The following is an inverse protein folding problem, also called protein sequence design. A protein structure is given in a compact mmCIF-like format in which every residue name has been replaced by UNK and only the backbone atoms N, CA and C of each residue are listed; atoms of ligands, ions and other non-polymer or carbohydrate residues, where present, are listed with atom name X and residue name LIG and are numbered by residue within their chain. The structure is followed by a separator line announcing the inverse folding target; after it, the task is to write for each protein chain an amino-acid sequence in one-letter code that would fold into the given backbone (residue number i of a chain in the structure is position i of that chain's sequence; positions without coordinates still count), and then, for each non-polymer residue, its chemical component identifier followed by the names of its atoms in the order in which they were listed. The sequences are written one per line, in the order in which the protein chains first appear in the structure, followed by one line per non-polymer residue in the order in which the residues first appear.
data_IF_087867901699
#
_entry.id   IF_087867901699
#
_cell.length_a   1.000
_cell.length_b   1.000
_cell.length_c   1.000
_cell.angle_alpha   90.00
_cell.angle_beta   90.00
_cell.angle_gamma   90.00
#
_symmetry.space_group_name_H-M   'P 1'
#
loop_
_entity.id
_entity.type
_entity.pdbx_description
1 polymer ?
#
# COMPACT_ATOMS: atom_id res chain seq x y z
N UNK A 1 -7.69 -4.17 15.39
CA UNK A 1 -7.13 -3.39 13.71
C UNK A 1 -7.22 -4.68 12.67
N UNK A 2 -7.27 -5.91 13.42
CA UNK A 2 -7.70 -6.86 12.35
C UNK A 2 -8.89 -7.55 12.23
N UNK A 3 -9.44 -7.00 12.71
CA UNK A 3 -10.91 -7.12 12.46
C UNK A 3 -11.83 -5.76 11.30
N UNK A 4 -11.04 -4.79 11.27
CA UNK A 4 -11.00 -3.88 10.07
C UNK A 4 -10.62 -4.39 9.01
N UNK A 5 -8.97 -4.70 8.83
CA UNK A 5 -8.54 -5.11 7.79
C UNK A 5 -8.82 -6.50 7.33
N UNK A 6 -9.47 -7.57 7.63
CA UNK A 6 -10.01 -8.79 7.35
C UNK A 6 -10.64 -8.43 6.46
N UNK A 7 -11.42 -7.46 6.45
CA UNK A 7 -12.54 -6.88 5.14
C UNK A 7 -11.43 -7.10 4.15
N UNK A 8 -10.05 -6.27 4.49
CA UNK A 8 -9.74 -5.95 2.89
C UNK A 8 -9.35 -7.84 2.33
N UNK A 9 -8.66 -9.01 3.15
CA UNK A 9 -8.72 -9.96 2.70
C UNK A 9 -9.92 -11.16 2.09
N UNK A 10 -11.16 -10.48 1.86
CA UNK A 10 -11.93 -10.86 1.10
C UNK A 10 -12.54 -10.63 0.56
N UNK A 11 -13.22 -10.96 -0.26
CA UNK A 11 -13.98 -10.81 -1.56
C UNK A 11 -14.61 -9.66 -1.62
N UNK A 12 -14.98 -8.68 -2.31
CA UNK A 12 -15.28 -7.74 -2.24
C UNK A 12 -16.85 -7.78 -2.29
N UNK A 13 -17.60 -6.79 -1.72
CA UNK A 13 -19.11 -6.53 -1.66
C UNK A 13 -20.00 -5.02 -1.96
N UNK A 14 -19.10 -4.62 -2.94
CA UNK A 14 -20.05 -3.09 -3.11
C UNK A 14 -18.79 -2.14 -3.11
N UNK A 15 -19.46 -0.92 -3.52
CA UNK A 15 -18.01 0.52 -3.63
C UNK A 15 -17.22 0.74 -2.27
N UNK A 16 -17.84 0.39 -1.07
CA UNK A 16 -17.36 0.61 0.21
C UNK A 16 -16.83 -0.48 1.50
N UNK A 17 -15.70 -0.76 1.90
CA UNK A 17 -15.37 -2.07 2.53
C UNK A 17 -14.87 -1.35 4.43
N UNK A 18 -15.13 -2.04 5.03
CA UNK A 18 -14.71 -1.78 6.39
C UNK A 18 -13.53 -0.98 6.45
N UNK A 19 -12.65 -1.64 5.69
CA UNK A 19 -11.22 -1.22 5.41
C UNK A 19 -11.11 0.48 5.09
N UNK A 20 -12.38 0.95 4.54
CA UNK A 20 -12.17 2.37 4.31
C UNK A 20 -12.22 3.36 5.92
N UNK A 21 -13.01 2.90 6.92
CA UNK A 21 -13.02 3.12 8.05
C UNK A 21 -12.01 3.01 9.12
N UNK A 22 -10.80 2.36 8.26
CA UNK A 22 -9.44 2.24 9.10
C UNK A 22 -8.95 3.27 8.18
N UNK A 23 -8.79 3.89 6.81
CA UNK A 23 -8.64 4.71 6.51
C UNK A 23 -8.83 5.74 7.26
N UNK A 24 -10.13 6.43 7.36
CA UNK A 24 -10.63 7.17 8.35
C UNK A 24 -10.12 7.79 9.88
N UNK A 25 -9.72 6.49 10.61
CA UNK A 25 -9.10 6.76 11.56
C UNK A 25 -7.57 7.21 12.03
N UNK A 26 -6.80 6.87 10.35
CA UNK A 26 -5.98 7.42 10.71
C UNK A 26 -5.64 8.64 9.37
N UNK A 27 -6.55 9.10 8.80
CA UNK A 27 -6.55 10.51 8.30
C UNK A 27 -6.90 11.98 9.32
N UNK A 28 -7.81 11.11 10.48
CA UNK A 28 -8.77 12.57 11.33
C UNK A 28 -7.34 12.89 12.17
N UNK A 29 -6.38 12.45 13.02
CA UNK A 29 -5.04 12.76 13.10
C UNK A 29 -4.50 13.61 12.35
N UNK A 30 -4.46 13.26 11.37
CA UNK A 30 -3.51 14.13 10.24
C UNK A 30 -4.11 15.21 10.31
N UNK A 31 -5.40 15.07 9.51
CA UNK A 31 -5.96 16.74 9.58
C UNK A 31 -5.95 17.37 11.09
N UNK A 32 -6.12 17.05 11.98
CA UNK A 32 -5.94 17.53 13.07
C UNK A 32 -4.77 18.32 13.48
N UNK A 33 -3.46 17.70 12.77
CA UNK A 33 -2.23 17.91 12.92
C UNK A 33 -2.03 19.11 12.12
N UNK A 34 -2.69 19.21 10.94
CA UNK A 34 -2.19 19.97 10.01
C UNK A 34 -3.52 21.22 10.18
N UNK A 35 -4.58 21.14 10.81
CA UNK A 35 -5.38 22.46 11.01
C UNK A 35 -4.85 22.82 12.39
N UNK A 36 -4.26 22.37 13.28
CA UNK A 36 -3.70 22.37 14.19
C UNK A 36 -2.19 23.85 13.99
N UNK A 37 -1.59 22.90 13.28
CA UNK A 37 -0.50 23.35 12.63
C UNK A 37 -0.79 25.00 11.82
N UNK A 38 -1.66 24.89 11.19
CA UNK A 38 -2.61 25.38 10.00
C UNK A 38 -2.92 27.27 10.60
N UNK A 39 -3.46 26.99 11.94
CA UNK A 39 -4.21 28.08 12.57
C UNK A 39 -3.38 28.68 13.40
N UNK A 40 -2.47 28.04 14.11
CA UNK A 40 -1.96 28.45 15.37
C UNK A 40 0.12 28.72 15.03
N UNK A 41 0.18 29.65 15.04
CA UNK A 41 1.91 30.24 14.83
C UNK A 41 3.12 29.74 16.39
N UNK A 42 4.23 29.22 15.43
CA UNK A 42 5.12 28.83 16.38
C UNK A 42 6.19 27.76 16.42
N UNK A 43 7.16 27.15 16.44
CA UNK A 43 7.78 26.41 16.76
C UNK A 43 6.82 24.94 16.28
N UNK A 44 6.18 24.36 17.25
CA UNK A 44 5.34 23.43 17.87
C UNK A 44 4.49 23.25 16.37
N UNK A 45 3.37 24.37 16.32
CA UNK A 45 2.60 24.20 15.37
C UNK A 45 3.56 24.09 13.81
N UNK A 46 4.09 24.86 13.97
CA UNK A 46 4.74 24.15 12.80
C UNK A 46 5.27 23.01 12.08
N UNK A 47 5.96 22.11 13.55
CA UNK A 47 5.92 20.86 13.52
C UNK A 47 4.99 19.82 13.76
N UNK A 48 3.95 20.21 13.93
CA UNK A 48 2.60 19.33 14.02
C UNK A 48 2.16 19.28 12.75
N UNK A 49 2.23 20.73 11.79
CA UNK A 49 1.79 20.83 10.67
C UNK A 49 3.00 19.62 9.64
N UNK A 50 3.96 20.09 9.84
CA UNK A 50 4.89 19.06 8.92
C UNK A 50 4.62 17.72 9.12
N UNK A 51 4.54 17.04 10.65
CA UNK A 51 3.66 15.67 10.81
C UNK A 51 2.56 15.49 9.92
N UNK A 52 1.53 15.98 10.29
CA UNK A 52 0.11 16.04 9.82
C UNK A 52 0.06 16.02 8.02
N UNK A 53 1.16 16.57 7.43
CA UNK A 53 1.58 16.66 6.03
C UNK A 53 2.25 15.48 5.70
N UNK A 54 3.26 15.20 6.69
CA UNK A 54 4.36 13.89 6.02
C UNK A 54 3.09 12.34 6.32
N UNK A 55 2.60 12.47 7.29
CA UNK A 55 0.93 11.29 7.53
C UNK A 55 0.02 11.06 6.12
N UNK A 56 -0.55 12.35 5.76
CA UNK A 56 -1.24 12.98 4.66
C UNK A 56 -0.08 12.00 3.30
N UNK A 57 0.80 12.45 3.12
CA UNK A 57 1.46 11.97 2.27
C UNK A 57 1.56 10.55 2.02
N UNK A 58 2.25 10.00 2.77
CA UNK A 58 2.71 8.78 3.30
C UNK A 58 1.22 7.99 3.00
N UNK A 59 0.17 8.14 3.85
CA UNK A 59 -1.41 7.35 3.33
C UNK A 59 -1.48 7.27 2.02
N UNK A 60 -1.48 8.96 1.09
CA UNK A 60 -1.34 8.86 -0.29
C UNK A 60 -0.95 8.18 -1.21
N UNK A 61 0.32 7.71 -0.72
CA UNK A 61 1.21 7.04 -1.32
C UNK A 61 0.76 5.33 -1.20
N UNK A 62 0.37 5.24 0.22
CA UNK A 62 0.01 3.74 0.64
C UNK A 62 -1.43 3.74 -0.67
N UNK A 63 -2.37 4.29 -0.56
CA UNK A 63 -3.50 4.04 -0.81
C UNK A 63 -3.35 4.27 -2.62
N UNK A 64 -2.26 4.73 -3.02
CA UNK A 64 -1.64 4.51 -4.89
C UNK A 64 -1.39 3.00 -5.15
N UNK A 65 -0.15 3.25 -3.98
CA UNK A 65 0.46 1.91 -4.11
C UNK A 65 -0.26 0.56 -4.00
N UNK A 66 -1.08 0.63 -2.78
CA UNK A 66 -1.25 -0.82 -2.32
C UNK A 66 -3.16 -0.88 -2.74
N UNK A 67 -4.03 -0.06 -2.36
CA UNK A 67 -5.22 -0.47 -3.05
C UNK A 67 -5.41 -0.09 -4.39
N UNK A 68 -4.83 1.15 -5.54
CA UNK A 68 -4.26 1.32 -6.70
C UNK A 68 -3.83 -0.05 -7.78
N UNK A 69 -2.74 -0.38 -7.20
CA UNK A 69 -1.48 -0.73 -7.90
C UNK A 69 -1.52 -2.47 -7.75
N UNK A 70 -1.90 -2.55 -6.35
CA UNK A 70 -1.73 -4.32 -5.75
C UNK A 70 -2.92 -4.39 -6.10
N UNK A 71 -4.05 -3.98 -5.37
CA UNK A 71 -5.69 -4.73 -5.35
C UNK A 71 -6.33 -4.09 -6.49
N UNK A 72 -5.67 -3.18 -7.83
CA UNK A 72 -6.29 -2.83 -9.05
C UNK A 72 -7.50 -2.00 -8.41
N UNK A 73 -8.19 -1.36 -7.67
CA UNK A 73 -9.04 -1.00 -6.85
C UNK A 73 -9.79 0.57 -7.78
N UNK A 74 -8.49 1.06 -8.37
CA UNK A 74 -8.30 2.11 -9.95
C UNK A 74 -6.86 2.40 -10.27
N UNK A 75 -7.29 2.86 -11.50
CA UNK A 75 -6.05 2.95 -11.99
C UNK A 75 -5.29 4.38 -11.80
N UNK A 76 -3.85 3.34 -11.85
CA UNK A 76 -2.76 4.10 -10.87
C UNK A 76 -1.63 4.80 -11.98
N UNK A 77 -1.93 4.79 -13.53
CA UNK A 77 -1.61 5.09 -14.71
C UNK A 77 0.21 4.57 -14.95
N UNK A 78 1.46 5.62 -15.15
CA UNK A 78 2.49 5.04 -15.12
C UNK A 78 3.23 4.43 -14.29
N UNK A 79 2.70 4.37 -13.00
CA UNK A 79 3.48 3.86 -11.60
C UNK A 79 3.49 2.74 -11.76
N UNK A 80 2.65 1.64 -12.22
CA UNK A 80 2.51 0.57 -12.93
C UNK A 80 3.96 0.10 -13.00
N UNK A 81 4.29 0.48 -14.33
CA UNK A 81 5.15 0.66 -15.30
C UNK A 81 6.92 0.42 -14.28
N UNK A 82 6.91 0.88 -13.01
CA UNK A 82 8.38 1.08 -12.30
C UNK A 82 8.70 -0.47 -11.64
N UNK A 83 9.81 -0.61 -12.18
CA UNK A 83 10.38 -2.04 -11.73
C UNK A 83 10.20 -2.59 -10.30
N UNK A 84 10.82 -1.54 -9.44
CA UNK A 84 10.17 -1.50 -7.90
C UNK A 84 8.97 -1.46 -7.30
N UNK A 85 8.19 -0.84 -7.95
CA UNK A 85 6.59 -1.12 -7.35
C UNK A 85 5.96 -2.31 -8.14
N UNK A 86 6.62 -2.67 -8.88
CA UNK A 86 6.33 -4.13 -9.53
C UNK A 86 6.90 -5.54 -8.64
N UNK A 87 8.11 -4.93 -7.86
CA UNK A 87 8.59 -5.93 -6.87
C UNK A 87 7.59 -5.78 -5.79
N UNK A 88 7.03 -4.69 -5.12
CA UNK A 88 6.30 -4.44 -4.24
C UNK A 88 4.97 -5.26 -4.36
N UNK A 89 4.51 -5.05 -5.70
CA UNK A 89 2.94 -5.69 -5.46
C UNK A 89 3.04 -6.99 -5.90
N UNK A 90 4.41 -7.78 -6.01
CA UNK A 90 4.85 -8.90 -5.81
C UNK A 90 4.83 -9.90 -4.53
N UNK A 91 5.83 -8.82 -3.61
CA UNK A 91 5.99 -8.98 -2.20
C UNK A 91 4.68 -9.47 -1.48
N UNK A 92 3.57 -8.00 -2.12
CA UNK A 92 2.19 -8.07 -1.22
C UNK A 92 1.45 -9.08 -1.79
N UNK A 93 1.64 -9.80 -2.79
CA UNK A 93 1.07 -10.64 -3.18
C UNK A 93 1.41 -12.17 -2.17
N UNK A 94 2.87 -12.25 -2.29
CA UNK A 94 2.96 -13.36 -1.34
C UNK A 94 2.43 -13.41 0.08
N UNK A 95 2.29 -12.50 0.52
CA UNK A 95 1.64 -12.00 1.95
C UNK A 95 0.42 -12.53 1.83
N UNK A 96 -0.31 -12.20 1.02
CA UNK A 96 -1.46 -13.27 0.64
C UNK A 96 -2.01 -14.16 0.55
N UNK A 97 -0.71 -15.17 0.26
CA UNK A 97 -0.52 -16.63 -0.03
C UNK A 97 -0.62 -17.09 1.47
N UNK A 98 -0.61 -16.80 2.24
CA UNK A 98 0.32 -16.61 3.52
C UNK A 98 1.37 -18.14 3.73
N UNK A 99 2.47 -17.29 3.11
CA UNK A 99 3.66 -18.00 2.73
C UNK A 99 4.79 -17.17 3.86
N UNK A 100 5.74 -18.02 4.25
CA UNK A 100 6.73 -17.58 5.34
C UNK A 100 6.37 -16.43 6.72
N UNK A 101 5.13 -17.14 6.78
CA UNK A 101 4.33 -16.88 8.12
C UNK A 101 4.09 -15.74 7.85
N UNK A 102 3.21 -15.41 6.95
CA UNK A 102 2.34 -14.30 6.33
C UNK A 102 3.86 -13.35 6.10
N UNK A 103 5.00 -13.38 6.49
CA UNK A 103 5.55 -12.23 5.77
C UNK A 103 5.65 -12.03 4.61
N UNK A 104 6.07 -10.79 3.78
CA UNK A 104 6.14 -9.83 4.38
C UNK A 104 4.56 -8.40 5.30
N UNK A 105 5.15 -7.93 5.87
CA UNK A 105 3.78 -7.40 6.61
C UNK A 105 4.30 -5.50 6.27
N UNK A 106 5.74 -5.50 5.43
CA UNK A 106 5.89 -3.87 5.23
C UNK A 106 5.22 -3.58 3.88
N UNK A 107 4.34 -2.51 3.29
CA UNK A 107 3.83 -2.54 2.15
C UNK A 107 5.50 -2.27 1.26
N UNK A 108 6.24 -1.31 1.66
CA UNK A 108 6.93 -0.69 0.55
C UNK A 108 8.54 -1.41 0.97
N UNK A 109 8.55 -1.97 2.31
CA UNK A 109 9.67 -2.83 2.20
C UNK A 109 9.36 -4.32 2.17
N UNK A 110 8.23 -4.84 1.77
CA UNK A 110 8.34 -6.09 1.90
C UNK A 110 9.26 -7.21 0.65
N UNK A 111 9.61 -6.25 -0.13
CA UNK A 111 10.92 -7.39 -0.71
C UNK A 111 12.03 -7.55 -0.27
N UNK A 112 12.37 -6.43 0.75
CA UNK A 112 13.44 -6.60 1.89
C UNK A 112 13.04 -7.54 3.01
N UNK A 113 11.79 -7.26 3.53
CA UNK A 113 11.45 -8.55 4.58
C UNK A 113 11.58 -9.80 4.03
N UNK A 114 11.05 -9.99 2.91
CA UNK A 114 11.27 -11.28 1.67
C UNK A 114 12.79 -11.61 2.12
N UNK A 115 13.76 -10.93 1.63
CA UNK A 115 15.01 -11.28 1.76
C UNK A 115 15.54 -11.34 2.63
N UNK A 116 15.14 -11.36 3.96
CA UNK A 116 15.43 -11.69 5.79
C UNK A 116 15.46 -12.74 5.54
N UNK A 117 14.12 -13.24 5.50
CA UNK A 117 13.21 -14.69 5.46
C UNK A 117 13.75 -15.66 4.39
N UNK A 118 14.59 -15.08 3.50
CA UNK A 118 15.23 -16.33 2.45
C UNK A 118 14.15 -16.60 0.73
N UNK A 119 13.02 -15.18 1.17
CA UNK A 119 11.76 -15.78 0.27
C UNK A 119 12.56 -15.04 -1.37
N UNK A 120 13.55 -14.97 -1.67
CA UNK A 120 13.83 -14.00 -2.57
C UNK A 120 13.69 -14.67 -3.84
N UNK A 121 13.98 -16.21 -3.67
CA UNK A 121 13.29 -16.75 -5.06
C UNK A 121 12.05 -16.89 -5.35
N UNK A 122 10.90 -17.11 -4.10
CA UNK A 122 9.51 -16.68 -4.55
C UNK A 122 9.13 -15.58 -4.87
N UNK A 123 9.63 -14.66 -4.54
CA UNK A 123 9.68 -12.68 -5.04
C UNK A 123 9.81 -13.26 -6.21
N UNK A 124 10.95 -13.06 -6.85
CA UNK A 124 11.39 -13.15 -8.21
C UNK A 124 10.49 -14.01 -9.53
N UNK A 125 9.76 -15.64 -8.81
CA UNK A 125 8.90 -16.30 -9.62
C UNK A 125 7.69 -15.35 -9.84
N UNK A 126 7.16 -14.72 -8.64
CA UNK A 126 5.99 -13.70 -8.89
C UNK A 126 6.08 -12.65 -9.51
N UNK A 127 7.18 -11.82 -9.55
CA UNK A 127 7.67 -10.89 -10.54
C UNK A 127 7.65 -11.07 -11.82
N UNK A 128 8.21 -12.32 -12.30
CA UNK A 128 8.34 -13.12 -13.56
C UNK A 128 6.83 -13.58 -14.08
N UNK A 129 6.37 -14.03 -12.95
CA UNK A 129 4.66 -14.41 -13.58
C UNK A 129 4.16 -12.85 -13.86
N UNK A 130 3.83 -11.96 -13.20
CA UNK A 130 3.27 -10.30 -13.16
C UNK A 130 3.73 -9.78 -14.51
N UNK A 131 5.24 -10.26 -14.91
CA UNK A 131 5.47 -9.50 -15.95
C UNK A 131 5.03 -10.46 -17.33
N UNK A 132 4.79 -11.45 -17.36
CA UNK A 132 4.17 -12.68 -18.29
C UNK A 132 2.47 -12.20 -18.92
N UNK A 133 2.08 -12.35 -17.12
CA UNK A 133 0.49 -11.79 -17.48
C UNK A 133 0.36 -10.77 -18.29
N UNK A 134 1.46 -9.59 -17.99
CA UNK A 134 0.91 -8.19 -18.93
C UNK A 134 1.40 -8.36 -20.18
N UNK A 135 2.71 -8.58 -20.40
CA UNK A 135 2.48 -9.11 -21.92
C UNK A 135 1.66 -9.77 -22.49
N UNK A 136 1.15 -11.24 -21.95
CA UNK A 136 -0.06 -11.55 -22.42
C UNK A 136 -0.99 -10.96 -23.21
N UNK A 137 -1.50 -9.79 -21.82
CA UNK A 137 -2.74 -8.94 -22.03
C UNK A 137 -2.42 -7.83 -23.04
N UNK A 138 -1.51 -6.98 -22.96
CA UNK A 138 -0.67 -6.23 -24.39
C UNK A 138 -0.88 -6.92 -25.06
N UNK A 139 -0.40 -7.83 -25.72
CA UNK A 139 -0.38 -8.93 -27.06
C UNK A 139 -1.76 -9.09 -27.33
N UNK A 140 -3.13 -9.04 -26.96
CA UNK A 140 -4.59 -9.71 -26.94
C UNK A 140 -5.20 -7.98 -26.94
N UNK A 141 -4.59 -7.31 -27.03
CA UNK A 141 -5.29 -5.55 -27.30
C UNK A 141 -4.59 -5.19 -28.66
#
# INVERSE_FOLDING_TARGET
LWDMHESHHLPRDGPFELNDVFAIVNAVPAMALLAFGFFNRGLLPGLCFGAGLGITLFGMAYMFVHDGLVHRRFPVGPIENVPYFRRVAAAHQIHHMDKFDSVPYGLFLGPKELEEVGGTEELEKEVQRRIKRRQKSDAMQ
#
